data_IF_773138068956
#
_entry.id   IF_773138068956
#
_cell.length_a   1.000
_cell.length_b   1.000
_cell.length_c   1.000
_cell.angle_alpha   90.00
_cell.angle_beta   90.00
_cell.angle_gamma   90.00
#
_symmetry.space_group_name_H-M   'P 1'
#
loop_
_entity.id
_entity.type
_entity.pdbx_description
1 polymer ?
#
# COMPACT_ATOMS: atom_id res chain seq x y z
N UNK A 1 20.56 -22.58 36.15
CA UNK A 1 20.88 -20.77 36.10
C UNK A 1 19.03 -21.26 35.45
N UNK A 2 18.34 -20.67 36.06
CA UNK A 2 16.90 -20.47 35.37
C UNK A 2 16.13 -19.11 35.98
N UNK A 3 17.02 -18.02 35.00
CA UNK A 3 16.43 -16.59 35.82
C UNK A 3 15.51 -16.21 34.77
N UNK A 4 14.16 -16.30 34.66
CA UNK A 4 13.30 -15.90 34.05
C UNK A 4 12.93 -14.59 33.67
N UNK A 5 13.13 -14.39 32.28
CA UNK A 5 13.11 -12.62 32.22
C UNK A 5 11.89 -11.85 32.61
N UNK A 6 12.36 -10.62 33.37
CA UNK A 6 11.80 -9.74 33.92
C UNK A 6 10.13 -9.59 33.53
N UNK A 7 9.28 -8.86 33.85
CA UNK A 7 8.26 -8.65 33.05
C UNK A 7 8.25 -7.26 32.53
N UNK A 8 8.02 -7.02 31.39
CA UNK A 8 7.64 -6.18 30.59
C UNK A 8 7.47 -4.71 31.32
N UNK A 9 8.28 -3.79 31.68
CA UNK A 9 7.55 -2.54 31.87
C UNK A 9 6.60 -2.28 31.06
N UNK A 10 6.57 -2.03 29.92
CA UNK A 10 5.12 -1.33 29.08
C UNK A 10 4.70 -2.52 28.29
N UNK A 11 3.05 -3.05 29.04
CA UNK A 11 2.31 -4.04 28.15
C UNK A 11 1.97 -3.17 26.93
N UNK A 12 2.36 -4.39 25.76
CA UNK A 12 1.88 -3.73 24.09
C UNK A 12 0.23 -3.34 24.10
N UNK A 13 0.05 -1.99 23.77
CA UNK A 13 -0.93 -1.48 23.50
C UNK A 13 -2.24 -2.28 22.33
N UNK A 14 -2.83 -2.05 21.97
CA UNK A 14 -3.74 -2.99 21.05
C UNK A 14 -3.52 -2.18 19.67
N UNK A 15 -3.37 -1.78 19.06
CA UNK A 15 -2.85 -1.44 17.36
C UNK A 15 -4.33 -1.18 16.87
N UNK A 16 -4.37 0.34 16.33
CA UNK A 16 -5.54 0.20 15.37
C UNK A 16 -5.16 -0.58 14.27
N UNK A 17 -6.53 -1.05 13.33
CA UNK A 17 -5.85 -1.86 12.16
C UNK A 17 -6.68 -1.33 11.11
N UNK A 18 -6.02 -1.02 10.04
CA UNK A 18 -6.21 -0.22 9.22
C UNK A 18 -7.38 -0.93 7.79
N UNK A 19 -8.21 -0.83 8.23
CA UNK A 19 -9.85 -0.87 7.22
C UNK A 19 -9.67 -0.89 6.00
N UNK A 20 -8.95 -0.10 4.74
CA UNK A 20 -8.26 -0.84 3.81
C UNK A 20 -7.69 -1.72 3.42
N UNK A 21 -6.33 -1.99 4.36
CA UNK A 21 -5.81 -3.28 4.13
C UNK A 21 -5.06 -4.08 5.36
N UNK A 22 -6.60 -3.89 6.35
CA UNK A 22 -6.27 -5.13 7.32
C UNK A 22 -4.82 -5.20 8.55
N UNK A 23 -3.66 -4.49 7.82
CA UNK A 23 -2.34 -3.60 8.80
C UNK A 23 -2.69 -2.77 9.97
N UNK A 24 -1.71 -3.05 10.69
CA UNK A 24 -1.67 -2.40 12.01
C UNK A 24 -1.23 -0.79 11.34
N UNK A 25 -2.36 0.19 11.49
CA UNK A 25 -1.86 1.08 11.11
C UNK A 25 -1.78 2.20 12.86
N UNK A 26 -0.32 3.33 12.42
CA UNK A 26 0.12 4.43 13.36
C UNK A 26 -0.49 5.35 13.42
N UNK A 27 -1.56 5.84 12.69
CA UNK A 27 -2.17 6.97 12.29
C UNK A 27 -3.36 7.11 13.30
N UNK A 28 -3.48 8.16 13.82
CA UNK A 28 -4.62 8.68 14.92
C UNK A 28 -6.56 8.38 14.30
N UNK A 29 -6.77 8.62 13.67
CA UNK A 29 -7.72 7.93 12.51
C UNK A 29 -7.83 6.38 11.92
N UNK A 30 -6.71 5.48 12.77
CA UNK A 30 -6.71 3.97 12.05
C UNK A 30 -6.51 3.49 10.78
N UNK A 31 -6.21 4.75 9.78
CA UNK A 31 -5.98 4.34 8.30
C UNK A 31 -4.61 4.91 7.98
N UNK A 32 -3.69 4.18 7.08
CA UNK A 32 -2.42 4.22 6.33
C UNK A 32 -2.53 5.84 5.60
N UNK A 33 -1.81 6.06 5.63
CA UNK A 33 -1.66 7.47 4.94
C UNK A 33 -1.61 7.39 3.56
N UNK A 34 -1.31 6.51 3.03
CA UNK A 34 -1.01 5.70 1.30
C UNK A 34 -2.57 5.24 1.09
N UNK A 35 -3.26 4.52 2.38
CA UNK A 35 -4.44 3.96 1.85
C UNK A 35 -5.22 4.94 1.98
N UNK A 36 -5.45 6.09 2.62
CA UNK A 36 -6.54 7.22 2.99
C UNK A 36 -6.24 8.24 1.53
N UNK A 37 -5.16 8.44 0.72
CA UNK A 37 -4.93 8.80 -0.09
C UNK A 37 -5.45 8.34 -1.43
N UNK A 38 -4.88 6.94 -1.29
CA UNK A 38 -5.60 6.12 -2.63
C UNK A 38 -7.30 6.02 -2.51
N UNK A 39 -7.93 6.06 -1.17
CA UNK A 39 -9.43 6.03 -0.75
C UNK A 39 -10.06 7.81 -1.85
N UNK A 40 -9.32 8.63 -1.50
CA UNK A 40 -9.21 10.06 -1.70
C UNK A 40 -9.46 10.07 -3.56
N UNK A 41 -8.70 9.98 -4.18
CA UNK A 41 -8.31 9.21 -5.02
C UNK A 41 -9.27 8.68 -6.07
N UNK A 42 -10.22 8.08 -5.35
CA UNK A 42 -10.98 7.10 -6.02
C UNK A 42 -11.92 6.99 -7.21
N UNK A 43 -12.62 8.72 -6.67
CA UNK A 43 -13.33 9.47 -7.51
C UNK A 43 -12.88 10.01 -8.71
N UNK A 44 -11.77 10.73 -8.79
CA UNK A 44 -11.22 11.11 -9.66
C UNK A 44 -10.08 9.81 -10.48
N UNK A 45 -10.02 8.82 -10.13
CA UNK A 45 -9.63 8.06 -11.07
C UNK A 45 -10.98 7.27 -11.57
N UNK A 46 -11.72 7.28 -11.07
CA UNK A 46 -13.29 6.68 -12.28
C UNK A 46 -13.53 7.42 -13.12
N UNK A 47 -13.77 8.94 -12.85
CA UNK A 47 -13.49 10.04 -13.71
C UNK A 47 -12.98 10.20 -15.13
N UNK A 48 -11.56 9.98 -14.63
CA UNK A 48 -10.53 9.51 -15.57
C UNK A 48 -10.72 8.11 -16.58
N UNK A 49 -11.20 7.23 -15.75
CA UNK A 49 -11.50 6.20 -16.54
C UNK A 49 -12.11 6.04 -17.24
N UNK A 50 -13.33 6.32 -17.05
CA UNK A 50 -14.61 7.30 -18.10
C UNK A 50 -14.40 7.93 -18.83
N UNK A 51 -12.89 9.12 -18.71
CA UNK A 51 -12.52 9.97 -20.00
C UNK A 51 -11.89 9.12 -21.40
N UNK A 52 -10.93 8.22 -20.50
CA UNK A 52 -10.05 7.38 -21.63
C UNK A 52 -11.31 6.61 -22.07
N UNK A 53 -11.59 5.98 -21.28
CA UNK A 53 -13.25 5.20 -22.27
C UNK A 53 -14.16 5.99 -23.09
N UNK A 54 -13.99 7.20 -22.94
CA UNK A 54 -14.69 8.14 -23.97
C UNK A 54 -14.07 8.46 -25.33
N UNK A 55 -12.87 8.78 -24.61
CA UNK A 55 -11.25 9.17 -25.87
C UNK A 55 -10.30 8.61 -25.73
N UNK A 56 -10.45 6.86 -25.99
CA UNK A 56 -9.15 6.44 -26.11
C UNK A 56 -7.77 7.26 -26.79
N UNK A 57 -7.01 7.10 -25.72
CA UNK A 57 -5.91 8.05 -26.36
C UNK A 57 -5.30 6.90 -27.68
N UNK A 58 -5.26 7.91 -28.84
CA UNK A 58 -4.54 7.28 -29.54
C UNK A 58 -3.08 6.54 -29.26
N UNK A 59 -3.15 5.16 -29.89
CA UNK A 59 -2.30 4.20 -29.78
C UNK A 59 -0.64 5.19 -29.91
N UNK A 60 0.03 6.16 -29.25
CA UNK A 60 0.96 6.42 -29.25
C UNK A 60 2.22 4.89 -29.23
N UNK A 61 3.04 4.82 -30.01
CA UNK A 61 3.96 3.63 -30.56
C UNK A 61 5.20 3.52 -29.77
N UNK A 62 4.97 4.24 -28.26
CA UNK A 62 5.75 4.24 -27.11
C UNK A 62 5.10 3.35 -25.86
N UNK A 63 4.62 2.70 -25.93
CA UNK A 63 4.18 1.26 -25.42
C UNK A 63 5.63 0.51 -24.82
N UNK A 64 6.36 1.61 -24.52
CA UNK A 64 7.97 1.17 -23.52
C UNK A 64 7.39 0.03 -22.32
N UNK A 65 7.53 -1.45 -22.74
CA UNK A 65 7.16 -2.66 -21.28
C UNK A 65 8.67 -1.96 -21.15
N UNK A 66 8.36 -1.21 -19.65
CA UNK A 66 9.50 -1.11 -18.81
C UNK A 66 8.93 -2.32 -17.91
N UNK A 67 9.08 -3.79 -17.67
CA UNK A 67 9.20 -5.02 -17.51
C UNK A 67 10.95 -4.67 -16.99
N UNK A 68 10.91 -4.35 -15.96
CA UNK A 68 11.90 -4.55 -15.41
C UNK A 68 11.66 -6.16 -14.27
N UNK A 69 11.81 -7.13 -15.08
CA UNK A 69 12.32 -8.25 -14.63
C UNK A 69 13.10 -8.60 -13.80
N UNK A 70 13.11 -7.82 -12.79
CA UNK A 70 14.49 -7.83 -11.56
C UNK A 70 14.56 -9.77 -11.35
N UNK A 71 14.67 -10.31 -12.23
CA UNK A 71 15.02 -11.47 -11.69
C UNK A 71 16.99 -11.96 -11.43
N UNK A 72 17.28 -10.95 -10.98
CA UNK A 72 18.70 -11.19 -10.15
C UNK A 72 18.41 -12.03 -9.40
N UNK A 73 18.80 -13.75 -9.27
CA UNK A 73 19.51 -14.20 -8.87
C UNK A 73 20.61 -13.97 -8.45
N UNK A 74 21.42 -13.58 -7.63
CA UNK A 74 22.64 -13.79 -7.19
C UNK A 74 22.65 -15.31 -6.25
N UNK A 75 23.03 -15.87 -6.79
CA UNK A 75 23.57 -16.89 -5.42
C UNK A 75 23.37 -18.30 -6.05
N UNK A 76 24.57 -18.65 -6.07
CA UNK A 76 25.38 -20.08 -5.76
C UNK A 76 26.85 -20.15 -6.17
#
# INVERSE_FOLDING_TARGET
MSEKKPEPLQRPVAQKKCPVCGHSSYSIDGIHPQCHRAQADKTRLAKHAAEVRANPPEPDASAKKTGFNGAIRFGT
#
